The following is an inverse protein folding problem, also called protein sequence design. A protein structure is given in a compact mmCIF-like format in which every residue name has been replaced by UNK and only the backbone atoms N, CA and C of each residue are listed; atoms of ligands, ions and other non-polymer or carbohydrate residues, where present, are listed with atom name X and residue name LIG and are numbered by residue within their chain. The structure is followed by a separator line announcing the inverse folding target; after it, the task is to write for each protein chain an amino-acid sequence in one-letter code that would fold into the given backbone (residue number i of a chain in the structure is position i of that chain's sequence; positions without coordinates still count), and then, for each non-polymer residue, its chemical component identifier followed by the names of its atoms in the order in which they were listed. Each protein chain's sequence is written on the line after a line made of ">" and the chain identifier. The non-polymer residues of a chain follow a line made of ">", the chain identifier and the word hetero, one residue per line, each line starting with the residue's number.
data_IF_035953279622
#
_entry.id   IF_035953279622
#
_cell.length_a   1.000
_cell.length_b   1.000
_cell.length_c   1.000
_cell.angle_alpha   90.00
_cell.angle_beta   90.00
_cell.angle_gamma   90.00
#
_symmetry.space_group_name_H-M   'P 1'
#
loop_
_entity.id
_entity.type
_entity.pdbx_description
1 polymer ?
#
# COMPACT_ATOMS: atom_id res chain seq x y z
N UNK A 1 -25.05 -9.03 6.20
CA UNK A 1 -25.85 -7.99 6.79
C UNK A 1 -24.83 -6.79 7.06
N UNK A 2 -25.12 -5.28 6.91
CA UNK A 2 -24.34 -4.16 6.73
C UNK A 2 -24.02 -3.92 8.37
N UNK A 3 -22.70 -4.09 9.24
CA UNK A 3 -22.72 -3.69 10.35
C UNK A 3 -23.51 -2.29 10.62
N UNK A 4 -24.37 -2.06 11.55
CA UNK A 4 -24.99 -0.69 11.94
C UNK A 4 -23.79 0.39 12.24
N UNK A 5 -22.88 0.21 12.06
CA UNK A 5 -21.10 1.50 11.96
C UNK A 5 -20.28 1.13 10.73
N UNK A 6 -20.78 0.51 9.25
CA UNK A 6 -20.40 1.30 8.16
C UNK A 6 -18.81 0.13 8.05
N UNK A 7 -18.48 -0.58 9.28
CA UNK A 7 -16.93 -1.27 9.00
C UNK A 7 -17.37 -2.51 8.60
N UNK A 8 -16.92 -2.91 7.40
CA UNK A 8 -16.36 -4.21 7.15
C UNK A 8 -15.12 -4.45 7.46
N UNK A 9 -15.33 -5.46 8.55
CA UNK A 9 -14.04 -6.16 8.93
C UNK A 9 -13.28 -7.29 7.59
N UNK A 10 -14.33 -7.83 7.31
CA UNK A 10 -13.48 -8.71 6.52
C UNK A 10 -12.45 -8.19 5.16
N UNK A 11 -13.31 -7.10 4.75
CA UNK A 11 -12.38 -6.45 3.67
C UNK A 11 -11.22 -5.26 4.44
N UNK A 12 -11.20 -5.42 5.79
CA UNK A 12 -9.93 -4.98 6.42
C UNK A 12 -9.09 -6.42 6.54
N UNK A 13 -9.78 -6.90 7.13
CA UNK A 13 -8.29 -8.56 7.46
C UNK A 13 -7.76 -8.63 5.90
N UNK A 14 -8.79 -8.01 4.58
CA UNK A 14 -8.29 -8.62 3.48
C UNK A 14 -6.92 -7.76 3.10
N UNK A 15 -7.12 -6.40 3.77
CA UNK A 15 -5.83 -5.73 2.93
C UNK A 15 -4.73 -6.12 4.46
N UNK A 16 -5.28 -6.34 5.42
CA UNK A 16 -3.84 -7.06 6.72
C UNK A 16 -3.01 -7.76 5.55
N UNK A 17 -3.90 -8.79 5.13
CA UNK A 17 -3.52 -10.16 4.75
C UNK A 17 -2.31 -9.60 3.29
N UNK A 18 -2.16 -8.49 2.55
CA UNK A 18 -1.72 -7.59 1.87
C UNK A 18 -0.12 -7.58 2.63
N UNK A 19 0.08 -7.66 4.34
CA UNK A 19 1.21 -7.35 4.82
C UNK A 19 2.45 -8.60 4.53
N UNK A 20 1.95 -9.91 3.80
CA UNK A 20 2.92 -10.71 2.92
C UNK A 20 4.07 -10.06 2.30
N UNK A 21 3.09 -9.41 1.64
CA UNK A 21 4.26 -8.36 0.76
C UNK A 21 4.87 -7.94 1.13
N UNK A 22 5.06 -7.05 2.53
CA UNK A 22 6.20 -5.78 2.58
C UNK A 22 7.17 -6.70 3.84
N UNK A 23 5.93 -7.75 4.43
CA UNK A 23 7.17 -8.89 5.21
C UNK A 23 8.27 -9.56 3.90
N UNK A 24 7.74 -10.19 3.06
CA UNK A 24 8.78 -10.84 1.82
C UNK A 24 9.52 -9.99 1.50
N UNK A 25 9.17 -8.61 0.88
CA UNK A 25 10.69 -7.69 0.72
C UNK A 25 11.55 -7.34 1.82
N UNK A 26 11.11 -7.15 2.95
CA UNK A 26 11.90 -6.88 4.10
C UNK A 26 12.68 -7.60 4.49
N UNK A 27 12.48 -9.01 4.46
CA UNK A 27 13.26 -10.22 4.87
C UNK A 27 14.07 -10.87 3.93
N UNK A 28 13.67 -10.49 2.40
CA UNK A 28 14.27 -11.26 1.14
C UNK A 28 14.38 -12.63 1.11
N UNK A 29 13.05 -13.18 1.54
CA UNK A 29 12.56 -14.28 1.56
C UNK A 29 13.32 -15.78 0.36
N UNK A 30 12.89 -15.10 -0.64
CA UNK A 30 13.35 -15.98 -1.51
C UNK A 30 15.31 -15.68 -2.45
N UNK A 31 15.69 -14.73 -1.42
CA UNK A 31 17.39 -14.53 -1.81
C UNK A 31 17.92 -15.81 -2.43
N UNK A 32 18.82 -15.02 -3.78
CA UNK A 32 19.18 -16.42 -4.44
C UNK A 32 18.50 -17.60 -5.19
N UNK A 33 17.02 -17.91 -4.67
CA UNK A 33 16.38 -18.64 -5.77
C UNK A 33 16.39 -18.18 -7.13
N UNK A 34 16.41 -19.37 -7.70
CA UNK A 34 17.04 -19.60 -9.30
C UNK A 34 17.89 -18.86 -10.10
N UNK A 35 18.87 -18.31 -8.94
CA UNK A 35 20.28 -17.61 -9.45
C UNK A 35 20.02 -16.33 -9.74
N UNK A 36 18.53 -15.57 -8.99
CA UNK A 36 18.34 -14.02 -9.37
C UNK A 36 18.40 -13.32 -8.73
N UNK A 37 19.53 -11.83 -8.66
CA UNK A 37 19.85 -11.11 -8.19
C UNK A 37 18.41 -10.30 -7.23
N UNK A 38 17.35 -10.24 -8.02
CA UNK A 38 16.29 -9.85 -6.90
C UNK A 38 15.03 -11.05 -6.77
N UNK A 39 15.46 -12.37 -6.40
CA UNK A 39 14.49 -13.34 -6.49
C UNK A 39 13.41 -12.98 -5.83
N UNK A 40 13.40 -12.47 -4.19
CA UNK A 40 11.83 -12.13 -3.57
C UNK A 40 10.83 -11.27 -4.50
N UNK A 41 11.67 -10.15 -5.35
CA UNK A 41 11.07 -9.30 -6.09
C UNK A 41 10.64 -9.28 -7.02
N UNK A 42 11.19 -10.47 -7.77
CA UNK A 42 10.64 -11.10 -9.54
C UNK A 42 9.59 -11.78 -8.91
N UNK A 43 9.55 -12.82 -8.24
CA UNK A 43 8.19 -13.44 -7.33
C UNK A 43 7.25 -12.94 -6.98
N UNK A 44 7.38 -12.27 -6.22
CA UNK A 44 6.54 -10.74 -5.91
C UNK A 44 5.51 -9.90 -7.36
N UNK A 45 6.46 -9.64 -7.89
CA UNK A 45 6.05 -9.07 -9.23
C UNK A 45 5.55 -9.94 -10.01
N UNK A 46 5.74 -11.05 -10.53
CA UNK A 46 5.31 -12.03 -11.13
C UNK A 46 4.05 -12.47 -10.69
N UNK A 47 3.56 -12.75 -9.38
CA UNK A 47 2.66 -13.26 -8.92
C UNK A 47 1.41 -11.78 -8.88
N UNK A 48 1.67 -11.16 -8.21
CA UNK A 48 1.26 -9.42 -8.57
C UNK A 48 0.16 -9.28 -10.06
N UNK A 49 1.40 -9.16 -10.84
CA UNK A 49 1.15 -9.55 -12.20
C UNK A 49 -0.56 -10.18 -12.57
N UNK A 50 0.49 -11.81 -12.50
CA UNK A 50 -0.92 -12.69 -12.38
C UNK A 50 -2.04 -12.67 -12.34
N UNK A 51 -2.05 -12.40 -10.89
CA UNK A 51 -3.51 -12.49 -10.33
C UNK A 51 -4.27 -11.09 -10.59
N UNK A 52 -3.28 -9.96 -10.69
CA UNK A 52 -3.91 -9.00 -11.42
C UNK A 52 -4.49 -9.12 -12.51
N UNK A 53 -3.46 -9.85 -13.79
CA UNK A 53 -4.47 -10.13 -14.89
C UNK A 53 -5.71 -11.14 -14.64
N UNK A 54 -5.69 -11.91 -13.97
CA UNK A 54 -6.85 -12.66 -13.40
C UNK A 54 -7.80 -11.70 -13.03
N UNK A 55 -8.18 -11.12 -11.98
CA UNK A 55 -8.48 -10.20 -11.49
C UNK A 55 -9.72 -9.41 -12.86
N UNK A 56 -8.80 -8.49 -13.83
CA UNK A 56 -8.93 -8.07 -14.56
C UNK A 56 -10.11 -8.78 -15.26
N UNK A 57 -9.34 -9.75 -16.10
CA UNK A 57 -10.41 -10.63 -16.71
C UNK A 57 -12.09 -11.04 -15.99
N UNK A 58 -11.91 -11.47 -14.82
CA UNK A 58 -13.00 -11.79 -13.42
C UNK A 58 -14.23 -10.81 -13.63
N UNK A 59 -13.19 -9.54 -13.47
CA UNK A 59 -14.20 -8.06 -13.01
C UNK A 59 -14.52 -7.85 -14.68
N UNK A 60 -13.98 -8.13 -15.77
CA UNK A 60 -14.53 -7.77 -17.13
C UNK A 60 -15.74 -8.43 -17.14
N UNK A 61 -15.92 -9.53 -16.87
CA UNK A 61 -16.79 -10.55 -16.89
C UNK A 61 -18.05 -10.38 -16.20
N UNK A 62 -17.64 -9.69 -15.00
CA UNK A 62 -18.74 -9.42 -13.89
C UNK A 62 -19.53 -8.08 -14.34
N UNK A 63 -18.79 -7.23 -15.10
CA UNK A 63 -19.01 -5.89 -15.15
C UNK A 63 -20.25 -6.27 -16.50
N UNK A 64 -20.00 -6.58 -17.21
CA UNK A 64 -20.68 -6.93 -18.67
C UNK A 64 -21.75 -8.60 -18.58
N UNK A 65 -21.62 -9.34 -17.94
CA UNK A 65 -22.65 -10.64 -17.63
C UNK A 65 -23.79 -10.19 -16.23
N UNK A 66 -24.69 -10.04 -16.01
CA UNK A 66 -25.71 -10.10 -15.38
C UNK A 66 -25.86 -11.20 -14.38
N UNK A 67 -25.85 -12.19 -15.12
CA UNK A 67 -25.81 -13.29 -14.02
C UNK A 67 -24.93 -14.20 -13.08
N UNK A 68 -23.65 -13.68 -14.10
CA UNK A 68 -22.28 -13.71 -13.29
C UNK A 68 -22.10 -12.82 -12.45
N UNK A 69 -22.43 -11.56 -12.17
CA UNK A 69 -22.81 -10.34 -11.33
C UNK A 69 -23.06 -11.03 -9.99
N UNK A 70 -24.55 -11.27 -10.43
CA UNK A 70 -25.33 -11.66 -9.07
C UNK A 70 -24.56 -13.07 -8.54
N UNK A 71 -24.04 -13.83 -9.21
CA UNK A 71 -23.50 -15.13 -8.73
C UNK A 71 -22.27 -14.51 -8.22
N UNK A 72 -21.40 -13.16 -8.20
CA UNK A 72 -20.53 -12.84 -7.66
C UNK A 72 -20.18 -12.63 -6.50
N UNK A 73 -21.55 -11.43 -6.35
CA UNK A 73 -22.02 -10.80 -5.12
C UNK A 73 -22.55 -11.83 -4.31
N UNK A 74 -23.30 -13.06 -4.56
CA UNK A 74 -23.72 -13.93 -3.60
C UNK A 74 -22.68 -14.71 -2.99
N UNK A 75 -21.57 -15.09 -3.36
CA UNK A 75 -20.74 -15.90 -2.72
C UNK A 75 -19.39 -14.77 -2.28
N UNK A 76 -19.14 -13.30 -2.71
CA UNK A 76 -18.43 -12.45 -2.81
C UNK A 76 -18.25 -11.49 -2.04
N UNK A 77 -19.80 -10.76 -2.01
CA UNK A 77 -20.50 -9.80 -1.70
C UNK A 77 -19.79 -9.22 -0.76
N UNK A 78 -19.12 -9.75 0.63
CA UNK A 78 -19.15 -9.77 2.08
C UNK A 78 -17.75 -9.15 1.81
N UNK A 79 -17.04 -9.11 0.93
CA UNK A 79 -15.51 -8.32 0.45
C UNK A 79 -15.91 -6.97 -0.20
N UNK A 80 -17.37 -6.80 -1.07
CA UNK A 80 -17.20 -5.55 -1.40
C UNK A 80 -18.38 -4.65 -1.12
N UNK A 81 -18.47 -3.07 -1.55
CA UNK A 81 -19.56 -2.24 -1.10
C UNK A 81 -20.62 -2.06 -2.00
N UNK A 82 -21.75 -2.16 -2.14
CA UNK A 82 -22.69 -1.98 -2.90
C UNK A 82 -22.27 -1.20 -4.33
N UNK A 83 -21.69 -0.18 -4.40
CA UNK A 83 -21.62 0.45 -4.56
C UNK A 83 -20.16 0.11 -6.28
N UNK A 84 -19.55 -0.99 -5.56
CA UNK A 84 -18.81 -1.73 -6.10
C UNK A 84 -19.49 -2.58 -6.93
N UNK A 85 -20.67 -2.89 -7.10
CA UNK A 85 -21.68 -3.93 -7.59
C UNK A 85 -21.47 -3.26 -9.39
N UNK A 86 -21.24 -1.93 -9.59
CA UNK A 86 -21.62 -1.58 -11.14
C UNK A 86 -19.62 -0.91 -11.38
N UNK A 87 -19.25 -0.96 -10.74
CA UNK A 87 -17.57 -0.35 -10.85
C UNK A 87 -16.95 -1.54 -10.55
N UNK A 88 -15.10 -1.63 -10.63
CA UNK A 88 -14.29 -2.52 -9.70
C UNK A 88 -14.34 -2.23 -9.09
N UNK A 89 -13.86 -3.79 -8.54
CA UNK A 89 -13.76 -4.11 -6.92
C UNK A 89 -12.45 -3.81 -6.61
N UNK A 90 -12.78 -3.19 -4.96
CA UNK A 90 -11.39 -2.45 -4.59
C UNK A 90 -10.10 -3.10 -4.73
N UNK A 91 -10.21 -4.60 -4.90
CA UNK A 91 -9.36 -5.32 -4.85
C UNK A 91 -8.11 -5.42 -6.20
N UNK A 92 -9.30 -4.76 -7.38
CA UNK A 92 -7.77 -4.41 -8.33
C UNK A 92 -7.21 -3.33 -8.07
N UNK A 93 -7.24 -1.79 -7.75
CA UNK A 93 -6.75 -1.08 -7.34
C UNK A 93 -5.57 -1.21 -6.48
N UNK A 94 -5.92 -2.14 -5.44
CA UNK A 94 -5.35 -2.85 -4.44
C UNK A 94 -4.12 -3.69 -4.99
N UNK A 95 -3.88 -4.33 -5.82
CA UNK A 95 -3.42 -5.08 -6.52
C UNK A 95 -2.55 -4.22 -7.62
N UNK A 96 -3.02 -3.61 -8.24
CA UNK A 96 -2.31 -1.97 -8.87
C UNK A 96 -0.90 -1.57 -8.16
N UNK A 97 -1.54 -1.03 -6.66
CA UNK A 97 -0.84 -0.01 -6.53
C UNK A 97 0.42 -0.66 -6.17
N UNK A 98 0.23 -2.26 -5.61
CA UNK A 98 1.47 -2.99 -4.93
C UNK A 98 2.42 -3.37 -6.20
N UNK A 99 1.53 -4.07 -7.09
CA UNK A 99 2.13 -4.22 -8.77
C UNK A 99 2.77 -3.01 -8.63
N UNK A 100 2.72 -1.64 -8.84
CA UNK A 100 3.32 -0.16 -9.65
C UNK A 100 4.97 -0.21 -8.20
N UNK A 101 3.95 0.05 -7.31
CA UNK A 101 5.04 -0.03 -6.17
C UNK A 101 6.48 -0.83 -5.94
N UNK A 102 5.90 -2.01 -5.92
CA UNK A 102 7.24 -2.92 -6.04
C UNK A 102 7.57 -3.27 -7.03
N UNK A 103 7.29 -3.02 -8.17
CA UNK A 103 8.16 -3.05 -9.73
C UNK A 103 8.70 -1.51 -9.71
N UNK A 104 8.66 -0.70 -9.60
CA UNK A 104 9.30 0.79 -9.53
C UNK A 104 10.48 1.48 -8.51
N UNK A 105 10.05 1.06 -7.20
CA UNK A 105 10.99 1.56 -6.04
C UNK A 105 11.30 0.50 -5.03
N UNK A 106 12.59 1.20 -4.71
CA UNK A 106 12.71 0.73 -3.72
C UNK A 106 12.59 -0.51 -2.90
N UNK A 107 13.09 -1.23 -2.24
CA UNK A 107 12.35 -2.20 -1.21
C UNK A 107 11.63 -1.66 0.09
N UNK A 108 12.46 -0.73 0.54
CA UNK A 108 12.26 0.12 2.15
C UNK A 108 10.89 1.14 1.49
N UNK A 109 11.30 2.07 0.42
CA UNK A 109 9.94 2.49 -0.07
C UNK A 109 8.72 2.08 -0.12
N UNK A 110 8.73 0.98 -0.90
CA UNK A 110 7.72 -0.19 -1.29
C UNK A 110 6.94 -0.55 0.25
N UNK A 111 7.82 -0.77 1.28
CA UNK A 111 7.12 -1.38 2.60
C UNK A 111 6.74 -0.37 2.60
N UNK A 112 7.53 1.03 3.17
CA UNK A 112 6.41 1.80 3.91
C UNK A 112 5.32 2.28 3.36
N UNK A 113 5.32 2.42 1.92
CA UNK A 113 4.23 3.11 1.39
C UNK A 113 2.67 1.97 1.69
N UNK A 114 3.19 0.94 1.59
CA UNK A 114 2.25 -0.53 1.73
C UNK A 114 1.81 -0.16 3.06
N UNK A 115 2.84 -0.68 3.87
CA UNK A 115 2.33 -0.02 5.31
C UNK A 115 1.34 1.10 5.59
N UNK A 116 1.35 2.09 4.96
CA UNK A 116 0.64 3.18 5.44
C UNK A 116 -0.80 3.06 4.65
N UNK A 117 -1.03 1.97 3.41
CA UNK A 117 -2.50 1.74 3.30
C UNK A 117 -2.90 0.92 4.13
N UNK A 118 -1.89 -0.68 4.34
CA UNK A 118 -2.29 -1.61 4.84
C UNK A 118 -2.67 -1.59 6.94
N UNK A 119 -2.02 -0.75 7.27
CA UNK A 119 -2.28 -0.84 8.91
C UNK A 119 -3.05 0.73 8.97
N UNK A 120 -2.49 1.78 8.06
CA UNK A 120 -3.07 3.38 8.10
C UNK A 120 -4.75 3.33 7.64
N UNK A 121 -5.11 3.08 6.65
CA UNK A 121 -6.67 2.49 6.13
C UNK A 121 -7.48 1.30 7.31
N UNK A 122 -7.03 0.79 7.71
CA UNK A 122 -7.93 -0.01 8.44
C UNK A 122 -7.63 1.17 9.72
N UNK A 123 -6.86 1.54 10.35
CA UNK A 123 -7.26 1.85 11.94
C UNK A 123 -8.12 2.93 11.86
N UNK A 124 -7.79 3.93 10.57
CA UNK A 124 -8.76 5.27 10.35
C UNK A 124 -10.10 4.55 10.15
N UNK A 125 -10.44 3.39 9.63
CA UNK A 125 -11.86 3.12 9.35
C UNK A 125 -12.58 2.47 10.31
N UNK A 126 -11.46 1.90 11.26
CA UNK A 126 -11.73 1.20 12.94
C UNK A 126 -11.86 2.30 14.30
N UNK A 127 -10.93 3.67 14.41
CA UNK A 127 -11.26 4.47 14.68
C UNK A 127 -12.33 5.52 14.21
N UNK A 128 -12.74 5.54 13.22
CA UNK A 128 -13.66 6.13 12.72
C UNK A 128 -15.36 5.57 12.61
N UNK A 129 -15.01 4.68 12.46
CA UNK A 129 -16.32 3.73 12.89
C UNK A 129 -17.15 3.81 14.61
N UNK A 130 -15.79 3.66 15.04
CA UNK A 130 -16.25 3.50 16.67
C UNK A 130 -16.25 4.78 17.94
N UNK A 131 -15.44 5.79 17.05
CA UNK A 131 -14.98 6.70 17.74
C UNK A 131 -15.40 8.16 17.17
N UNK A 132 -15.60 8.09 16.06
CA UNK A 132 -15.92 8.88 14.92
C UNK A 132 -16.86 9.98 15.37
N UNK A 133 -16.87 11.00 15.98
CA UNK A 133 -18.01 11.71 16.01
C UNK A 133 -18.36 13.20 14.95
N UNK A 134 -16.78 13.63 15.02
CA UNK A 134 -17.13 15.12 14.58
C UNK A 134 -16.24 14.26 12.49
N UNK A 135 -17.37 14.51 12.21
CA UNK A 135 -17.40 13.93 10.50
C UNK A 135 -17.57 14.93 9.77
N UNK A 136 -16.77 14.81 8.61
CA UNK A 136 -16.54 16.01 7.06
C UNK A 136 -17.95 15.66 6.16
N UNK A 137 -17.83 16.57 5.17
CA UNK A 137 -18.55 16.38 4.25
C UNK A 137 -18.54 15.06 3.70
N UNK A 138 -17.49 14.49 3.23
CA UNK A 138 -16.76 13.02 2.32
C UNK A 138 -17.51 11.99 3.75
N UNK A 139 -17.95 12.03 4.83
CA UNK A 139 -18.09 10.95 5.81
C UNK A 139 -16.72 10.37 6.97
N UNK A 140 -15.67 10.83 6.19
CA UNK A 140 -14.86 10.75 7.34
C UNK A 140 -14.34 11.21 8.44
N UNK A 141 -14.00 10.54 9.40
CA UNK A 141 -14.08 11.23 10.57
C UNK A 141 -12.72 11.87 11.11
N UNK A 142 -12.34 13.08 12.20
CA UNK A 142 -11.35 14.06 12.46
C UNK A 142 -10.57 12.43 12.99
N UNK A 143 -11.19 11.72 13.89
CA UNK A 143 -11.11 10.95 14.92
C UNK A 143 -10.24 9.68 13.86
N UNK A 144 -10.48 9.60 12.93
CA UNK A 144 -10.28 8.56 11.72
C UNK A 144 -8.85 8.99 11.18
N UNK A 145 -8.64 10.15 10.86
CA UNK A 145 -7.31 10.89 10.18
C UNK A 145 -6.41 10.93 11.67
N UNK A 146 -6.67 11.00 12.33
CA UNK A 146 -6.06 10.87 13.67
C UNK A 146 -5.36 9.49 13.86
N UNK A 147 -6.32 8.10 13.61
CA UNK A 147 -6.01 7.18 14.15
C UNK A 147 -4.86 6.71 12.52
N UNK A 148 -5.23 7.03 11.20
CA UNK A 148 -4.28 7.10 9.72
C UNK A 148 -3.11 7.52 10.67
N UNK A 149 -3.05 8.58 11.01
CA UNK A 149 -1.65 9.41 11.03
C UNK A 149 -0.64 8.71 12.15
N UNK A 150 -1.02 8.35 13.15
CA UNK A 150 -0.67 7.97 14.30
C UNK A 150 -0.47 6.51 13.94
N UNK A 151 -0.91 5.70 13.68
CA UNK A 151 -0.82 4.36 12.81
C UNK A 151 -0.01 4.17 12.09
N UNK A 152 0.15 4.94 10.89
CA UNK A 152 0.93 5.15 10.05
C UNK A 152 2.21 5.72 10.65
N UNK A 153 2.48 6.54 10.80
CA UNK A 153 3.80 7.07 11.61
C UNK A 153 4.27 6.22 12.42
N UNK A 154 3.70 5.30 13.52
CA UNK A 154 4.19 4.85 14.56
C UNK A 154 4.97 2.89 13.88
N UNK A 155 4.28 3.07 12.65
CA UNK A 155 4.74 1.49 11.95
C UNK A 155 5.62 2.08 11.32
N UNK A 156 5.99 3.40 10.62
CA UNK A 156 6.77 4.22 10.17
C UNK A 156 8.13 3.83 10.69
N UNK A 157 8.23 4.50 12.01
CA UNK A 157 9.14 4.47 13.23
C UNK A 157 9.75 2.93 13.27
N UNK A 158 9.08 1.98 13.59
CA UNK A 158 9.41 0.77 13.41
C UNK A 158 9.89 0.03 12.82
N UNK A 159 9.52 0.43 11.40
CA UNK A 159 10.09 -0.01 10.14
C UNK A 159 11.91 0.83 10.45
N UNK A 160 11.84 2.20 10.43
CA UNK A 160 12.84 2.78 10.14
C UNK A 160 14.16 2.01 11.03
N UNK A 161 13.70 1.65 12.27
CA UNK A 161 14.43 0.97 13.25
C UNK A 161 14.87 -0.44 12.86
N UNK A 162 14.03 -1.12 12.38
CA UNK A 162 13.91 -2.70 11.77
C UNK A 162 15.33 -2.23 10.75
N UNK A 163 15.54 -1.43 9.73
CA UNK A 163 16.60 -0.69 8.46
C UNK A 163 17.11 -0.64 9.14
N UNK A 164 17.73 0.07 10.27
CA UNK A 164 18.85 0.83 11.14
C UNK A 164 19.59 -0.35 11.79
N UNK A 165 18.85 -1.34 11.89
CA UNK A 165 19.93 -3.03 12.67
C UNK A 165 20.16 -3.59 11.21
N UNK A 166 19.22 -4.05 10.34
CA UNK A 166 19.55 -4.80 9.15
C UNK A 166 20.31 -4.61 8.15
N UNK A 167 20.03 -3.09 7.89
CA UNK A 167 20.82 -2.47 6.38
C UNK A 167 21.31 -1.49 7.37
N UNK A 168 22.02 -1.43 7.82
CA UNK A 168 22.72 0.21 8.39
C UNK A 168 23.21 0.87 7.41
N UNK A 169 23.63 0.36 6.09
CA UNK A 169 24.17 1.54 5.09
C UNK A 169 22.83 2.08 3.99
N UNK A 170 21.45 1.55 4.54
CA UNK A 170 20.60 2.15 4.16
C UNK A 170 20.01 3.34 3.84
N UNK A 171 19.53 4.30 2.79
CA UNK A 171 19.61 5.68 2.74
C UNK A 171 17.88 5.85 4.11
N UNK A 172 17.56 5.26 4.29
CA UNK A 172 16.78 5.01 5.59
C UNK A 172 16.86 4.71 6.74
N UNK A 173 18.24 4.35 7.08
CA UNK A 173 18.36 4.19 8.38
C UNK A 173 18.85 5.50 9.24
N UNK A 174 18.47 5.23 10.41
CA UNK A 174 18.34 6.02 11.42
C UNK A 174 20.05 6.64 12.15
N UNK A 175 21.19 5.81 11.94
CA UNK A 175 22.14 5.87 11.83
C UNK A 175 22.90 5.80 11.13
N UNK A 176 24.09 6.45 11.07
CA UNK A 176 24.70 6.31 9.75
C UNK A 176 26.37 6.84 10.17
N UNK A 177 27.31 6.34 9.88
CA UNK A 177 28.53 6.68 10.87
C UNK A 177 28.73 7.42 11.95
N UNK A 178 28.11 6.50 13.27
CA UNK A 178 28.10 6.67 14.58
C UNK A 178 27.18 8.05 14.57
N UNK A 179 26.27 8.52 13.88
CA UNK A 179 25.52 9.61 13.85
C UNK A 179 24.08 9.69 13.72
N UNK A 180 23.77 9.91 14.24
CA UNK A 180 21.61 10.03 14.60
C UNK A 180 21.02 10.79 13.02
N UNK A 181 20.29 10.40 11.79
CA UNK A 181 20.03 11.11 10.93
C UNK A 181 18.28 11.11 11.33
N UNK A 182 17.77 12.50 11.31
CA UNK A 182 16.63 13.29 11.46
C UNK A 182 15.89 12.90 9.94
N UNK A 183 16.66 12.80 8.90
CA UNK A 183 15.88 12.92 7.92
C UNK A 183 14.67 12.06 7.51
N UNK A 184 15.30 10.97 7.95
CA UNK A 184 14.26 8.89 7.42
C UNK A 184 13.05 9.77 8.43
N UNK A 185 12.78 10.15 9.70
CA UNK A 185 11.54 10.50 10.13
C UNK A 185 10.88 11.73 9.95
N UNK A 186 11.32 12.53 9.20
CA UNK A 186 11.62 13.76 8.60
C UNK A 186 10.34 13.13 7.21
N UNK A 187 10.95 12.32 6.52
CA UNK A 187 10.30 11.97 5.35
C UNK A 187 9.21 11.08 5.13
N UNK A 188 9.09 10.38 6.14
CA UNK A 188 8.13 9.00 6.50
C UNK A 188 7.17 9.88 7.15
N UNK A 189 6.94 11.06 7.87
CA UNK A 189 6.27 11.98 8.08
C UNK A 189 5.06 13.04 7.20
N UNK A 190 6.12 13.29 6.09
CA UNK A 190 5.28 13.56 5.05
C UNK A 190 5.23 12.36 4.06
N UNK A 191 5.35 11.16 4.24
CA UNK A 191 4.79 10.05 3.03
C UNK A 191 3.58 9.95 4.20
N UNK A 192 3.48 9.75 5.18
CA UNK A 192 2.34 9.95 6.01
C UNK A 192 1.49 11.00 5.73
N UNK A 193 1.89 12.40 6.16
CA UNK A 193 0.59 12.97 6.16
C UNK A 193 0.17 13.32 4.57
N UNK A 194 1.09 13.17 3.10
CA UNK A 194 0.38 12.99 2.07
C UNK A 194 -0.56 11.87 1.58
N UNK A 195 -0.05 10.58 2.35
CA UNK A 195 -0.95 9.78 2.08
C UNK A 195 -2.15 9.96 3.00
N UNK A 196 -2.55 10.27 4.16
CA UNK A 196 -3.24 10.81 4.99
C UNK A 196 -4.43 11.99 3.71
N UNK A 197 -3.57 12.84 3.65
CA UNK A 197 -4.17 13.81 2.63
C UNK A 197 -4.79 13.22 1.32
N UNK A 198 -4.71 12.09 0.66
CA UNK A 198 -4.98 11.35 -0.44
C UNK A 198 -6.00 11.02 0.27
N UNK A 199 -6.27 9.83 1.33
CA UNK A 199 -6.93 9.05 2.01
C UNK A 199 -8.71 9.96 2.06
N UNK A 200 -7.75 11.50 2.69
CA UNK A 200 -8.89 12.30 2.71
C UNK A 200 -9.72 12.89 1.55
N UNK A 201 -8.69 12.92 0.61
CA UNK A 201 -9.76 14.00 -0.82
C UNK A 201 -9.69 12.51 -1.48
N UNK A 202 -9.14 11.52 -1.87
CA UNK A 202 -9.20 9.89 -2.84
C UNK A 202 -10.84 10.19 -3.03
N UNK A 203 -11.76 10.46 -4.12
CA UNK A 203 -12.79 10.04 -4.90
C UNK A 203 -12.30 8.61 -6.05
N UNK A 204 -14.09 8.08 -5.69
CA UNK A 204 -13.35 6.80 -6.31
C UNK A 204 -14.13 7.34 -8.22
N UNK A 205 -13.20 7.01 -8.85
CA UNK A 205 -12.89 7.46 -10.57
C UNK A 205 -12.97 6.60 -11.21
N UNK A 206 -12.65 6.57 -12.57
CA UNK A 206 -12.36 5.29 -13.53
C UNK A 206 -12.92 4.28 -13.40
N UNK A 207 -14.15 4.30 -12.98
CA UNK A 207 -14.96 2.90 -12.78
C UNK A 207 -14.41 2.62 -11.74
N UNK A 208 -14.09 2.77 -10.34
CA UNK A 208 -13.63 2.35 -9.42
C UNK A 208 -12.00 2.11 -9.03
N UNK A 209 -11.29 2.26 -10.61
CA UNK A 209 -9.97 1.96 -10.98
C UNK A 209 -9.00 2.70 -9.99
N UNK A 210 -9.73 4.13 -9.63
CA UNK A 210 -8.63 5.24 -8.79
C UNK A 210 -9.26 5.25 -7.81
N UNK A 211 -9.02 4.92 -7.08
CA UNK A 211 -9.69 4.75 -5.20
C UNK A 211 -8.29 4.89 -4.03
N UNK A 212 -8.88 4.99 -2.94
CA UNK A 212 -7.69 4.73 -2.01
C UNK A 212 -6.64 4.23 -2.04
N UNK A 213 -7.31 2.93 -2.32
CA UNK A 213 -6.54 1.79 -2.65
C UNK A 213 -5.46 1.38 -3.49
N UNK A 214 -6.08 2.59 -5.01
CA UNK A 214 -4.46 2.50 -5.84
C UNK A 214 -3.51 3.81 -5.12
N UNK A 215 -4.15 4.73 -4.59
CA UNK A 215 -3.86 6.01 -4.89
C UNK A 215 -2.67 6.36 -3.40
N UNK A 216 -2.96 5.82 -2.10
CA UNK A 216 -2.11 5.88 -1.08
C UNK A 216 -0.57 5.53 -0.93
N UNK A 217 -0.91 3.78 -1.88
CA UNK A 217 0.78 3.66 -2.28
C UNK A 217 1.24 4.31 -3.03
N UNK A 218 0.70 4.67 -4.05
CA UNK A 218 1.40 5.44 -4.89
C UNK A 218 2.13 6.79 -4.30
N UNK A 219 1.13 7.28 -3.74
CA UNK A 219 1.48 9.03 -3.24
C UNK A 219 2.31 8.63 -2.48
N UNK A 220 2.37 7.99 -1.62
CA UNK A 220 3.37 7.33 -0.23
C UNK A 220 4.61 7.42 -0.88
N UNK A 221 4.85 6.21 -2.03
CA UNK A 221 6.07 5.84 -2.56
C UNK A 221 6.69 6.84 -3.51
N UNK A 222 5.84 7.67 -4.22
CA UNK A 222 6.59 9.00 -4.88
C UNK A 222 6.98 10.07 -3.72
N UNK A 223 6.02 10.34 -2.51
CA UNK A 223 6.60 11.42 -1.81
C UNK A 223 8.23 10.61 -0.86
N UNK A 224 8.06 9.80 -0.27
CA UNK A 224 9.51 9.02 0.10
C UNK A 224 10.45 9.13 -1.01
N UNK A 225 10.18 9.25 -2.15
CA UNK A 225 11.08 9.14 -3.07
C UNK A 225 11.74 10.71 -3.97
N UNK A 226 10.51 11.52 -3.59
CA UNK A 226 11.16 12.66 -3.98
C UNK A 226 11.79 13.86 -2.42
N UNK A 227 11.18 12.90 -1.53
CA UNK A 227 12.05 13.60 0.08
C UNK A 227 13.23 12.87 0.05
N UNK A 228 13.57 11.66 -0.56
CA UNK A 228 14.73 11.16 -0.26
C UNK A 228 16.25 11.70 -0.97
N UNK A 229 15.81 11.91 -2.54
CA UNK A 229 16.19 12.13 -3.24
C UNK A 229 16.69 14.09 -3.18
N UNK A 230 15.12 15.10 -2.65
CA UNK A 230 16.16 16.13 -2.40
C UNK A 230 16.47 16.11 -1.29
N UNK A 231 16.22 15.87 -0.18
CA UNK A 231 17.23 15.81 1.47
C UNK A 231 18.44 15.33 1.13
N UNK A 232 18.42 14.33 0.58
CA UNK A 232 20.28 13.32 0.12
C UNK A 232 20.85 13.95 -0.64
N UNK A 233 20.40 14.76 -1.96
CA UNK A 233 20.79 14.78 -3.11
C UNK A 233 21.32 13.55 -3.63
N UNK A 234 21.16 12.90 -3.71
CA UNK A 234 21.03 11.05 -4.00
C UNK A 234 20.16 11.16 -5.65
N UNK A 235 20.93 10.69 -6.71
CA UNK A 235 19.81 10.81 -7.74
C UNK A 235 18.70 9.56 -7.98
N UNK A 236 17.51 10.09 -8.44
CA UNK A 236 16.41 9.38 -8.63
C UNK A 236 16.63 8.20 -8.92
N UNK A 237 16.96 7.75 -9.46
CA UNK A 237 17.84 6.36 -9.78
C UNK A 237 18.30 5.17 -9.14
N UNK A 238 18.98 5.79 -7.92
CA UNK A 238 19.36 4.94 -6.94
C UNK A 238 18.09 4.57 -5.79
N UNK A 239 16.68 5.42 -6.41
CA UNK A 239 15.46 5.48 -5.62
C UNK A 239 14.13 4.69 -6.03
N UNK A 240 14.37 4.60 -7.54
CA UNK A 240 13.58 3.97 -8.62
C UNK A 240 14.54 2.63 -9.10
N UNK A 241 13.53 1.29 -8.43
CA UNK A 241 14.22 0.41 -8.85
C UNK A 241 14.05 -0.09 -10.84
N UNK A 242 14.83 -0.70 -11.14
CA UNK A 242 14.90 -0.80 -13.01
C UNK A 242 14.27 -2.01 -13.07
N UNK A 243 13.37 -1.99 -13.66
CA UNK A 243 12.58 -3.13 -14.04
C UNK A 243 12.80 -4.17 -14.44
N UNK A 244 14.39 -3.23 -16.10
CA UNK A 244 14.78 -4.80 -16.68
C UNK A 244 15.77 -5.50 -15.60
N UNK A 245 16.43 -5.17 -14.44
CA UNK A 245 17.06 -5.94 -13.63
C UNK A 245 16.31 -6.91 -12.78
N UNK A 246 14.85 -6.84 -13.16
CA UNK A 246 13.98 -8.03 -11.89
C UNK A 246 14.03 -9.29 -12.20
N UNK A 247 14.98 -9.98 -13.52
CA UNK A 247 15.35 -11.34 -13.88
C UNK A 247 16.96 -11.11 -13.65
N UNK A 248 17.88 -10.51 -13.46
CA UNK A 248 19.26 -10.32 -13.73
C UNK A 248 19.63 -11.69 -13.05
N UNK A 249 20.25 -12.75 -13.12
CA UNK A 249 21.23 -13.37 -12.94
C UNK A 249 22.86 -13.11 -12.12
N UNK A 250 23.12 -13.57 -10.96
CA UNK A 250 24.55 -14.00 -10.80
C UNK A 250 25.41 -14.58 -11.45
#
# INVERSE_FOLDING_TARGET
>A
MENQYGFNFLRKVWHILGLIIPISLYFDLFSGYLGLLHATRAIIVSYLGFFLLLLLVVEAFRLNFTPFENFFFRYFGFLMKESERKRFNGTVPYFLANFIVVLFFSPEIAVLSILFLVVGDPTAAYIGSKYGKNRFYNGKSREGIIGFSLAAFLVGIIVLYLITISHPDSLFSLIKNSSFQFYPIIIVAFGVVSSCLTEFFSGTTAKGLIDDNLLIPIVGALTLSVGIALITGVPIDRVIFNPAELYLKF
#
